data_IF_879882089510
#
_entry.id   IF_879882089510
#
_cell.length_a   1.000
_cell.length_b   1.000
_cell.length_c   1.000
_cell.angle_alpha   90.00
_cell.angle_beta   90.00
_cell.angle_gamma   90.00
#
_symmetry.space_group_name_H-M   'P 1'
#
loop_
_entity.id
_entity.type
_entity.pdbx_description
1 polymer ?
#
# COMPACT_ATOMS: atom_id res chain seq x y z
N UNK A 1 20.52 -0.22 1.11
CA UNK A 1 19.34 -0.82 0.47
C UNK A 1 18.66 -0.68 -0.38
N UNK A 2 18.00 0.64 -0.48
CA UNK A 2 16.84 0.97 -1.39
C UNK A 2 17.53 1.51 -2.57
N UNK A 3 18.64 1.64 -3.06
CA UNK A 3 18.91 1.94 -4.50
C UNK A 3 19.11 0.29 -5.17
N UNK A 4 19.49 -0.12 -4.84
CA UNK A 4 19.54 -1.88 -5.03
C UNK A 4 18.23 -2.47 -5.88
N UNK A 5 17.80 -2.13 -4.59
CA UNK A 5 16.08 -2.41 -4.90
C UNK A 5 14.89 -1.98 -5.72
N UNK A 6 15.76 -0.44 -5.96
CA UNK A 6 15.01 0.54 -6.71
C UNK A 6 15.14 0.32 -7.94
N UNK A 7 16.75 -0.01 -8.55
CA UNK A 7 16.64 -0.46 -9.82
C UNK A 7 16.54 -1.87 -10.41
N UNK A 8 16.42 -2.63 -9.25
CA UNK A 8 16.21 -4.38 -9.63
C UNK A 8 14.37 -3.77 -9.86
N UNK A 9 13.98 -3.18 -9.28
CA UNK A 9 12.02 -3.07 -9.44
C UNK A 9 12.49 -2.15 -10.75
N UNK A 10 12.78 -0.95 -11.30
CA UNK A 10 12.79 -0.65 -12.30
C UNK A 10 13.19 -1.96 -13.52
N UNK A 11 13.85 -2.46 -14.00
CA UNK A 11 14.22 -3.45 -14.54
C UNK A 11 12.53 -4.11 -14.73
N UNK A 12 12.68 -5.16 -13.90
CA UNK A 12 11.19 -5.98 -13.34
C UNK A 12 10.13 -5.36 -13.98
N UNK A 13 9.70 -4.47 -13.45
CA UNK A 13 8.26 -3.22 -14.37
C UNK A 13 8.76 -3.23 -15.57
N UNK A 14 9.85 -2.88 -16.01
CA UNK A 14 10.51 -2.42 -17.35
C UNK A 14 10.12 -3.58 -18.40
N UNK A 15 10.54 -4.47 -18.13
CA UNK A 15 10.24 -6.00 -18.44
C UNK A 15 9.13 -6.65 -18.47
N UNK A 16 8.77 -6.60 -17.48
CA UNK A 16 6.72 -6.98 -17.37
C UNK A 16 6.21 -5.96 -18.45
N UNK A 17 6.08 -4.40 -18.54
CA UNK A 17 5.30 -3.95 -19.40
C UNK A 17 5.58 -3.87 -20.74
N UNK A 18 7.21 -4.35 -21.23
CA UNK A 18 7.72 -4.62 -22.58
C UNK A 18 6.79 -6.13 -22.76
N UNK A 19 6.60 -7.13 -22.06
CA UNK A 19 6.00 -8.49 -21.73
C UNK A 19 4.44 -7.94 -22.43
N UNK A 20 3.96 -7.20 -21.81
CA UNK A 20 2.32 -7.10 -21.94
C UNK A 20 2.08 -6.22 -22.98
N UNK A 21 3.20 -5.66 -23.41
CA UNK A 21 3.19 -4.81 -24.92
C UNK A 21 3.32 -5.64 -26.21
N UNK A 22 4.39 -6.50 -25.93
CA UNK A 22 4.19 -7.88 -26.84
C UNK A 22 3.04 -8.38 -26.76
N UNK A 23 2.93 -9.22 -25.50
CA UNK A 23 1.03 -9.83 -25.80
C UNK A 23 -0.12 -9.24 -25.70
N UNK A 24 -0.12 -8.17 -26.82
CA UNK A 24 -1.17 -7.01 -26.89
C UNK A 24 -1.86 -6.67 -26.24
N UNK A 25 -1.42 -6.55 -24.54
CA UNK A 25 -2.61 -6.34 -23.42
C UNK A 25 -3.29 -5.16 -23.77
N UNK A 26 -4.14 -5.13 -23.44
CA UNK A 26 -5.26 -3.86 -23.12
C UNK A 26 -4.57 -3.20 -21.88
N UNK A 27 -4.13 -2.19 -21.89
CA UNK A 27 -3.73 -1.29 -20.59
C UNK A 27 -4.55 -0.53 -20.66
N UNK A 28 -5.57 -0.12 -21.35
CA UNK A 28 -7.26 0.35 -20.67
C UNK A 28 -8.04 -0.37 -19.74
N UNK A 29 -7.34 -1.38 -19.78
CA UNK A 29 -8.13 -2.29 -18.24
C UNK A 29 -7.54 -1.74 -17.03
N UNK A 30 -6.37 -0.90 -16.66
CA UNK A 30 -5.45 -0.66 -15.97
C UNK A 30 -6.26 1.05 -15.59
N UNK A 31 -6.95 1.28 -15.10
CA UNK A 31 -7.32 2.70 -14.86
C UNK A 31 -6.55 3.55 -14.00
N UNK A 32 -5.68 4.27 -14.10
CA UNK A 32 -4.93 5.07 -13.59
C UNK A 32 -5.17 6.91 -13.89
N UNK A 33 -6.16 7.32 -13.03
CA UNK A 33 -6.98 8.49 -13.09
C UNK A 33 -6.84 9.30 -12.35
N UNK A 34 -6.43 10.52 -12.59
CA UNK A 34 -6.14 11.96 -11.76
C UNK A 34 -7.67 12.75 -11.77
N UNK A 35 -8.43 12.60 -10.66
CA UNK A 35 -9.55 12.59 -10.33
C UNK A 35 -9.49 13.15 -8.88
N UNK A 36 -10.33 14.57 -8.62
CA UNK A 36 -10.24 14.85 -7.43
C UNK A 36 -11.31 14.18 -6.17
N UNK A 37 -11.80 12.68 -6.43
CA UNK A 37 -12.09 12.03 -5.86
C UNK A 37 -10.94 11.18 -5.12
N UNK A 38 -9.61 11.12 -5.85
CA UNK A 38 -8.33 11.01 -5.21
C UNK A 38 -8.19 11.65 -3.78
N UNK A 39 -8.26 12.45 -3.54
CA UNK A 39 -8.24 13.48 -2.74
C UNK A 39 -8.63 12.73 -1.38
N UNK A 40 -10.19 12.25 -1.41
CA UNK A 40 -10.97 11.77 -0.38
C UNK A 40 -10.16 10.26 -0.28
N UNK A 41 -10.01 9.67 -1.58
CA UNK A 41 -9.92 7.97 -1.09
C UNK A 41 -8.53 7.61 -0.59
N UNK A 42 -7.65 8.83 -1.20
CA UNK A 42 -6.51 8.02 -0.31
C UNK A 42 -6.30 8.51 1.23
N UNK A 43 -6.97 9.52 1.90
CA UNK A 43 -6.55 9.77 3.43
C UNK A 43 -7.48 8.87 3.56
N UNK A 44 -8.76 8.65 2.80
CA UNK A 44 -9.64 6.94 3.79
C UNK A 44 -9.54 6.16 3.78
N UNK A 45 -9.05 5.30 2.94
CA UNK A 45 -8.10 3.84 3.01
C UNK A 45 -7.01 4.02 3.42
N UNK A 46 -5.92 5.22 3.85
CA UNK A 46 -5.12 5.18 4.22
C UNK A 46 -5.39 5.07 6.04
N UNK A 47 -6.43 6.22 6.42
CA UNK A 47 -7.00 5.86 7.88
C UNK A 47 -7.63 4.53 8.22
N UNK A 48 -8.28 3.67 7.45
CA UNK A 48 -8.88 2.45 7.49
C UNK A 48 -7.83 1.66 7.78
N UNK A 49 -6.73 1.92 7.12
CA UNK A 49 -5.66 0.87 7.20
C UNK A 49 -4.82 1.08 8.13
N UNK A 50 -4.66 2.14 8.77
CA UNK A 50 -3.51 2.56 9.86
C UNK A 50 -4.28 2.22 11.12
N UNK A 51 -5.67 2.10 10.88
CA UNK A 51 -6.22 2.46 12.69
C UNK A 51 -6.41 0.98 12.66
N UNK A 52 -7.05 0.17 11.56
CA UNK A 52 -6.51 -1.53 11.69
C UNK A 52 -5.26 -1.98 12.21
N UNK A 53 -4.17 -1.50 11.28
CA UNK A 53 -2.80 -1.50 12.11
C UNK A 53 -2.35 -1.66 13.57
N UNK A 54 -3.15 -0.11 13.94
CA UNK A 54 -2.81 0.36 15.29
C UNK A 54 -3.25 -0.57 16.10
N UNK A 55 -4.82 -0.75 16.26
CA UNK A 55 -5.27 -2.06 16.71
C UNK A 55 -5.03 -3.58 16.74
N UNK A 56 -4.22 -4.08 15.82
CA UNK A 56 -3.31 -5.36 15.40
C UNK A 56 -2.25 -5.19 16.22
N UNK A 57 -1.46 -4.27 16.27
CA UNK A 57 -0.22 -3.44 17.22
C UNK A 57 -0.55 -3.63 18.73
N UNK A 58 -1.81 -2.74 18.86
CA UNK A 58 -2.02 -2.98 20.45
C UNK A 58 -2.50 -4.48 21.00
N UNK A 59 -3.34 -4.74 20.38
CA UNK A 59 -3.84 -6.37 20.50
C UNK A 59 -2.77 -7.49 20.73
N UNK A 60 -2.25 -6.91 20.17
CA UNK A 60 -0.84 -8.39 19.72
C UNK A 60 0.22 -7.90 21.24
N UNK A 61 -0.04 -6.46 21.40
CA UNK A 61 0.94 -6.82 22.37
C UNK A 61 2.56 -6.11 22.05
N UNK A 62 2.38 -5.68 21.34
CA UNK A 62 3.88 -4.88 20.27
C UNK A 62 4.17 -3.79 20.83
N UNK A 63 2.39 -2.98 20.41
CA UNK A 63 2.76 -1.25 21.10
C UNK A 63 1.08 -0.81 21.25
N UNK A 64 0.92 -0.35 22.30
CA UNK A 64 0.20 0.68 22.66
C UNK A 64 -0.23 1.72 22.18
N UNK A 65 -0.94 1.59 20.76
CA UNK A 65 -1.14 3.30 20.05
C UNK A 65 -2.41 4.01 20.61
N UNK A 66 -2.89 3.18 21.17
CA UNK A 66 -4.42 4.16 22.02
C UNK A 66 -3.92 4.49 23.73
N UNK A 67 -2.72 4.27 24.04
CA UNK A 67 -2.61 4.62 24.81
C UNK A 67 -2.31 5.96 25.54
N UNK A 68 -3.17 6.96 26.64
CA UNK A 68 -3.74 8.01 26.84
C UNK A 68 -2.22 8.83 26.56
N UNK A 69 -0.82 8.16 26.83
CA UNK A 69 0.68 8.80 26.93
C UNK A 69 0.56 9.08 25.26
N UNK A 70 0.40 8.36 24.71
CA UNK A 70 0.72 8.36 22.95
C UNK A 70 -0.30 9.49 22.55
N UNK A 71 -2.01 8.96 22.40
CA UNK A 71 -2.38 10.34 22.36
C UNK A 71 -1.82 11.46 22.56
N UNK A 72 -1.59 11.98 23.56
CA UNK A 72 -1.50 13.09 24.53
C UNK A 72 -0.46 13.86 23.07
N UNK A 73 0.30 13.32 22.40
CA UNK A 73 1.47 13.74 21.58
C UNK A 73 0.50 14.00 20.02
N UNK A 74 -0.33 13.33 19.83
CA UNK A 74 -1.15 13.72 18.62
C UNK A 74 -0.82 15.84 18.25
N UNK A 75 -0.34 15.74 16.97
CA UNK A 75 -0.56 16.79 16.19
C UNK A 75 -0.63 17.05 14.79
N UNK A 76 -1.26 18.31 14.10
CA UNK A 76 -1.67 18.08 12.73
C UNK A 76 0.52 18.43 12.33
N UNK A 77 0.93 18.67 12.80
CA UNK A 77 2.30 19.04 12.76
C UNK A 77 2.80 18.00 12.47
N UNK A 78 2.75 16.81 13.32
CA UNK A 78 3.24 15.76 13.39
C UNK A 78 3.61 15.40 11.48
N UNK A 79 2.53 14.95 10.64
CA UNK A 79 2.36 14.83 8.96
C UNK A 79 3.56 15.80 8.89
N UNK A 80 3.50 17.03 8.99
CA UNK A 80 4.24 18.54 8.23
C UNK A 80 6.14 17.97 8.49
N UNK A 81 5.85 17.19 9.26
CA UNK A 81 7.38 17.41 10.14
C UNK A 81 8.00 15.69 9.56
N UNK A 82 7.43 14.69 9.70
CA UNK A 82 7.74 13.52 8.60
C UNK A 82 7.64 13.81 7.67
N UNK A 83 7.13 14.43 6.92
CA UNK A 83 6.81 14.87 4.93
C UNK A 83 8.13 15.24 5.11
N UNK A 84 8.24 16.14 5.63
CA UNK A 84 9.66 16.89 5.60
C UNK A 84 10.92 16.45 5.71
N UNK A 85 10.94 15.44 6.48
CA UNK A 85 12.47 14.50 6.82
C UNK A 85 12.13 13.22 6.32
N UNK A 86 11.52 13.08 4.67
CA UNK A 86 11.54 12.33 4.12
C UNK A 86 13.33 12.30 2.81
N UNK A 87 13.58 11.90 2.95
CA UNK A 87 14.81 11.73 1.84
C UNK A 87 14.43 11.32 0.26
N UNK A 88 14.87 12.45 -0.48
CA UNK A 88 14.38 12.09 -1.96
C UNK A 88 13.84 10.81 -2.56
N UNK A 89 14.84 9.51 -1.83
CA UNK A 89 15.29 8.56 -2.63
C UNK A 89 13.93 7.90 -1.48
N UNK A 90 13.68 8.09 -0.34
CA UNK A 90 12.59 7.15 0.41
C UNK A 90 10.88 7.42 -0.49
N UNK A 91 10.88 8.76 -1.14
CA UNK A 91 10.18 9.30 -1.72
C UNK A 91 9.94 8.65 -3.01
N UNK A 92 11.24 8.54 -3.92
CA UNK A 92 11.14 7.92 -5.25
C UNK A 92 10.95 6.18 -4.89
N UNK A 93 11.59 5.90 -3.90
CA UNK A 93 11.47 4.47 -3.89
C UNK A 93 9.94 3.92 -3.05
N UNK A 94 9.54 4.63 -2.28
CA UNK A 94 7.58 4.49 -1.87
C UNK A 94 6.71 4.51 -3.06
N UNK A 95 7.27 5.71 -3.97
CA UNK A 95 6.09 5.88 -5.35
C UNK A 95 6.07 4.73 -6.03
N UNK A 96 7.73 4.11 -6.50
CA UNK A 96 7.75 3.19 -7.03
C UNK A 96 7.25 1.96 -6.94
N UNK A 97 7.89 1.59 -5.51
CA UNK A 97 7.04 -0.02 -4.99
C UNK A 97 5.50 0.28 -4.61
N UNK A 98 5.10 0.92 -4.54
CA UNK A 98 3.08 1.31 -4.60
C UNK A 98 2.98 0.90 -6.08
N UNK A 99 3.17 1.65 -7.06
CA UNK A 99 3.05 1.32 -7.99
C UNK A 99 3.48 -0.05 -8.51
N UNK A 100 4.59 -0.44 -8.68
CA UNK A 100 5.16 -1.46 -8.46
C UNK A 100 4.08 -3.09 -8.12
N UNK A 101 3.97 -2.65 -6.95
CA UNK A 101 3.11 -3.95 -6.60
C UNK A 101 1.59 -3.64 -6.66
N UNK A 102 1.01 -2.47 -6.30
CA UNK A 102 -0.46 -2.26 -7.14
C UNK A 102 -0.76 -3.01 -8.04
N UNK A 103 0.12 -2.67 -9.09
CA UNK A 103 0.24 -2.84 -11.15
C UNK A 103 -0.15 -4.20 -11.39
N UNK A 104 0.83 -5.00 -10.42
CA UNK A 104 0.69 -6.43 -10.51
C UNK A 104 -0.56 -7.21 -9.13
N UNK A 105 -0.31 -6.90 -8.22
CA UNK A 105 -1.65 -7.54 -7.31
C UNK A 105 -3.00 -6.84 -7.72
N UNK A 106 -3.09 -5.88 -7.74
CA UNK A 106 -4.71 -5.35 -8.03
C UNK A 106 -4.65 -4.15 -9.54
N UNK A 107 -3.75 -4.08 -10.53
CA UNK A 107 -4.19 -3.70 -11.60
C UNK A 107 -4.15 -5.61 -12.64
N UNK A 108 -3.19 -6.00 -12.85
CA UNK A 108 -3.05 -6.87 -13.64
C UNK A 108 -4.08 -8.32 -13.03
N UNK A 109 -3.66 -8.88 -11.90
CA UNK A 109 -4.89 -9.89 -11.12
C UNK A 109 -6.08 -9.71 -11.18
N UNK A 110 -7.11 -8.37 -11.85
CA UNK A 110 -7.99 -8.34 -11.62
C UNK A 110 -8.54 -7.80 -12.69
N UNK A 111 -7.61 -7.95 -13.87
CA UNK A 111 -8.07 -7.73 -15.17
C UNK A 111 -8.11 -9.26 -15.81
N UNK A 112 -7.95 -9.74 -15.19
CA UNK A 112 -9.11 -11.79 -15.53
C UNK A 112 -10.30 -11.75 -15.61
N UNK A 113 -11.10 -12.46 -16.44
CA UNK A 113 -11.85 -13.27 -16.95
C UNK A 113 -12.58 -12.97 -15.41
N UNK A 114 -14.16 -12.77 -15.09
CA UNK A 114 -14.73 -12.55 -13.36
C UNK A 114 -14.83 -14.34 -13.19
N UNK A 115 -14.94 -15.29 -13.96
CA UNK A 115 -14.77 -16.73 -13.65
C UNK A 115 -14.02 -17.34 -13.14
N UNK A 116 -12.64 -16.79 -13.22
CA UNK A 116 -11.32 -16.71 -12.50
C UNK A 116 -10.88 -15.91 -11.28
N UNK A 117 -11.80 -14.91 -10.76
CA UNK A 117 -11.71 -14.09 -9.80
C UNK A 117 -11.33 -14.26 -8.86
N UNK A 118 -12.09 -15.48 -8.12
CA UNK A 118 -11.58 -15.91 -6.58
C UNK A 118 -10.41 -16.64 -6.57
N UNK A 119 -10.06 -17.44 -7.72
CA UNK A 119 -8.69 -18.28 -7.87
C UNK A 119 -7.73 -17.31 -7.90
N UNK A 120 -7.54 -15.71 -9.11
CA UNK A 120 -6.64 -15.50 -8.92
C UNK A 120 -6.63 -14.69 -7.43
N UNK A 121 -7.68 -14.04 -6.76
CA UNK A 121 -7.44 -13.34 -5.53
C UNK A 121 -7.19 -14.74 -4.42
N UNK A 122 -7.05 -15.33 -4.54
CA UNK A 122 -6.64 -16.50 -3.61
C UNK A 122 -4.88 -16.24 -3.67
N UNK A 123 -4.37 -16.91 -4.99
CA UNK A 123 -3.25 -16.56 -5.58
C UNK A 123 -2.55 -15.28 -5.21
N UNK A 124 -3.05 -13.97 -5.73
CA UNK A 124 -2.88 -12.58 -5.25
C UNK A 124 -2.76 -13.09 -3.83
N UNK A 125 -3.19 -13.14 -3.04
CA UNK A 125 -3.17 -12.90 -1.56
C UNK A 125 -2.27 -14.17 -0.88
N UNK A 126 -1.64 -15.36 -1.20
CA UNK A 126 -0.70 -16.21 -0.90
C UNK A 126 0.64 -15.53 -1.45
N UNK A 127 0.78 -15.13 -2.73
CA UNK A 127 2.20 -14.12 -3.03
C UNK A 127 2.57 -13.25 -2.08
N UNK A 128 1.52 -11.85 -2.19
CA UNK A 128 1.33 -11.46 -1.24
C UNK A 128 1.75 -11.50 0.16
N UNK A 129 1.19 -12.63 1.09
CA UNK A 129 1.38 -12.83 2.24
C UNK A 129 2.98 -13.56 2.01
N UNK A 130 3.63 -14.43 0.94
CA UNK A 130 4.33 -14.81 1.03
C UNK A 130 5.68 -13.34 1.20
N UNK A 131 5.40 -12.49 0.24
CA UNK A 131 6.38 -11.45 0.36
C UNK A 131 6.35 -10.86 1.14
N UNK A 132 5.74 -10.74 2.19
CA UNK A 132 5.99 -9.56 3.53
C UNK A 132 6.33 -10.51 4.65
N UNK A 133 6.43 -11.88 4.72
CA UNK A 133 7.02 -12.94 5.72
C UNK A 133 8.42 -12.38 6.44
N UNK A 134 8.97 -11.42 6.07
CA UNK A 134 10.48 -10.62 6.19
C UNK A 134 9.51 -9.79 7.33
N UNK A 135 8.73 -9.53 7.34
CA UNK A 135 8.14 -8.47 8.55
C UNK A 135 7.70 -9.28 9.71
N UNK A 136 7.61 -10.57 9.64
CA UNK A 136 6.72 -11.98 10.28
C UNK A 136 5.78 -11.66 10.28
N UNK A 137 5.21 -13.41 10.49
CA UNK A 137 3.72 -13.87 10.09
C UNK A 137 2.69 -12.78 10.24
N UNK A 138 2.68 -12.43 11.74
CA UNK A 138 1.22 -11.39 11.72
C UNK A 138 1.10 -10.51 10.86
N UNK A 139 2.15 -9.58 10.23
CA UNK A 139 2.27 -8.36 9.43
C UNK A 139 2.42 -8.99 7.90
N UNK A 140 2.89 -10.16 7.84
CA UNK A 140 2.70 -10.90 6.62
C UNK A 140 0.87 -10.71 6.46
N UNK A 141 0.37 -11.45 7.27
CA UNK A 141 -1.05 -11.87 7.01
C UNK A 141 -1.98 -10.53 7.35
N UNK A 142 -1.69 -9.35 8.17
CA UNK A 142 -1.99 -7.97 8.35
C UNK A 142 -2.13 -7.36 6.82
N UNK A 143 -1.04 -7.65 5.90
CA UNK A 143 -0.34 -6.67 4.43
C UNK A 143 -1.00 -7.68 3.23
N UNK A 144 -1.12 -8.79 3.59
CA UNK A 144 -1.58 -10.09 2.20
C UNK A 144 -2.78 -10.26 2.32
N UNK A 145 -3.65 -10.06 4.00
CA UNK A 145 -4.53 -10.84 3.75
C UNK A 145 -5.86 -9.69 4.14
N UNK A 146 -5.83 -8.80 5.13
CA UNK A 146 -6.75 -7.61 5.48
C UNK A 146 -6.59 -6.50 4.42
N UNK A 147 -5.08 -6.35 4.33
CA UNK A 147 -5.13 -5.04 3.52
C UNK A 147 -5.02 -5.23 2.00
N UNK A 148 -4.80 -6.53 1.25
CA UNK A 148 -5.19 -6.94 0.23
C UNK A 148 -6.59 -7.28 -0.12
N UNK A 149 -7.42 -7.73 0.74
CA UNK A 149 -8.46 -7.95 0.70
C UNK A 149 -9.28 -6.31 0.44
N UNK A 150 -9.19 -5.62 1.36
CA UNK A 150 -9.49 -4.53 1.45
C UNK A 150 -9.20 -3.47 0.00
N UNK A 151 -8.26 -3.86 -0.07
CA UNK A 151 -8.11 -3.03 -2.18
C UNK A 151 -8.68 -3.67 -2.82
N UNK A 152 -8.76 -4.94 -2.81
CA UNK A 152 -9.08 -5.90 -3.81
C UNK A 152 -11.03 -5.06 -3.75
N UNK A 153 -11.23 -5.68 -2.34
CA UNK A 153 -13.01 -4.94 -2.65
C UNK A 153 -13.46 -3.13 -2.98
N UNK A 154 -12.64 -2.60 -2.49
CA UNK A 154 -12.46 -1.18 -2.60
C UNK A 154 -12.48 -1.26 -4.22
N UNK A 155 -11.49 -1.46 -4.74
CA UNK A 155 -10.88 -1.15 -6.37
C UNK A 155 -12.17 -1.83 -7.08
N UNK A 156 -12.55 -2.66 -6.91
CA UNK A 156 -13.56 -3.35 -7.88
C UNK A 156 -14.94 -3.13 -7.39
N UNK A 157 -15.40 -2.82 -6.33
CA UNK A 157 -17.11 -2.59 -6.47
C UNK A 157 -16.78 -0.55 -6.10
N UNK A 158 -16.11 0.20 -5.81
CA UNK A 158 -16.29 1.24 -5.32
C UNK A 158 -15.76 2.47 -6.16
N UNK A 159 -14.49 2.20 -6.26
CA UNK A 159 -13.01 3.16 -6.89
C UNK A 159 -12.84 3.38 -8.05
N UNK A 160 -12.31 2.19 -8.48
CA UNK A 160 -12.33 1.79 -9.98
C UNK A 160 -11.30 2.70 -10.63
N UNK A 161 -10.39 3.12 -9.92
CA UNK A 161 -9.22 3.37 -9.85
C UNK A 161 -8.15 3.28 -9.56
N UNK A 162 -7.08 2.58 -9.90
CA UNK A 162 -5.27 2.18 -9.55
C UNK A 162 -4.98 3.63 -8.67
N UNK A 163 -4.87 4.88 -9.16
CA UNK A 163 -4.34 5.69 -8.55
C UNK A 163 -4.10 5.97 -6.71
N UNK A 164 -5.24 5.94 -6.19
CA UNK A 164 -5.36 5.93 -4.80
C UNK A 164 -4.74 4.70 -4.22
N UNK A 165 -4.33 3.52 -4.41
CA UNK A 165 -4.05 2.56 -4.34
C UNK A 165 -2.81 2.78 -4.23
N UNK A 166 -1.85 3.26 -5.07
CA UNK A 166 -0.29 3.05 -5.61
C UNK A 166 -0.34 4.41 -4.33
N UNK A 167 -0.68 5.38 -3.95
CA UNK A 167 -0.49 6.61 -3.18
C UNK A 167 -0.66 5.79 -1.55
N UNK A 168 -1.62 5.28 -1.37
CA UNK A 168 -1.76 4.63 -0.07
C UNK A 168 -0.19 3.69 -0.02
N UNK A 169 -0.32 3.10 -0.40
CA UNK A 169 0.76 1.64 -0.54
C UNK A 169 2.30 2.40 -0.54
N UNK A 170 2.14 3.52 -1.39
CA UNK A 170 3.87 4.57 -1.28
C UNK A 170 3.55 5.50 0.26
N UNK A 171 2.46 5.91 0.76
CA UNK A 171 2.28 6.47 1.80
C UNK A 171 2.83 5.56 3.20
N UNK A 172 2.22 4.54 2.92
CA UNK A 172 2.58 2.77 4.23
C UNK A 172 4.32 2.87 3.70
N UNK A 173 4.63 2.57 2.70
CA UNK A 173 6.29 2.46 2.65
C UNK A 173 6.97 3.60 3.19
N UNK A 174 6.84 5.00 3.32
CA UNK A 174 7.22 6.32 3.53
C UNK A 174 6.82 6.07 4.98
N UNK A 175 5.91 5.83 5.52
CA UNK A 175 5.51 6.25 6.98
C UNK A 175 5.34 5.24 8.08
N UNK A 176 5.31 3.75 7.38
CA UNK A 176 4.61 2.54 7.90
C UNK A 176 3.45 2.48 7.61
N UNK A 177 2.63 1.84 8.35
CA UNK A 177 0.82 1.73 8.16
C UNK A 177 0.27 2.03 9.20
N UNK A 178 0.94 2.67 10.03
CA UNK A 178 0.01 3.03 11.98
C UNK A 178 -0.80 4.57 11.18
N UNK A 179 -1.55 4.87 11.92
CA UNK A 179 -2.50 5.97 11.21
C UNK A 179 -1.70 6.94 12.72
N UNK A 180 -1.74 6.20 13.73
CA UNK A 180 -1.34 7.06 14.87
C UNK A 180 0.02 7.57 15.12
N UNK A 181 1.10 6.79 14.74
CA UNK A 181 2.22 7.09 14.70
C UNK A 181 2.44 8.14 14.00
N UNK A 182 1.82 8.34 12.99
CA UNK A 182 1.74 9.48 11.09
C UNK A 182 1.25 10.79 11.75
N UNK A 183 0.12 10.67 13.32
CA UNK A 183 -0.57 11.74 13.40
C UNK A 183 0.33 12.08 15.16
N UNK A 184 1.71 11.41 15.56
CA UNK A 184 1.72 11.54 16.86
C UNK A 184 3.52 12.31 16.26
N UNK A 185 3.46 13.27 17.28
CA UNK A 185 4.97 14.31 17.20
C UNK A 185 5.69 13.74 18.24
N UNK A 186 6.94 12.63 17.78
CA UNK A 186 7.48 12.31 19.12
C UNK A 186 8.70 13.27 18.88
N UNK A 187 9.05 14.09 19.91
CA UNK A 187 9.91 15.15 20.20
C UNK A 187 11.42 13.84 20.70
N UNK A 188 12.16 13.19 20.01
CA UNK A 188 13.25 13.15 19.94
C UNK A 188 14.31 13.99 20.28
#
# INVERSE_FOLDING_TARGET
>A
AYSSNFTLQIILLALAIIYLWIRHFDFKQLPIRLKWSVLFWVPFIFAIMGLFADMVSTLSGQYNYFSPQVLAFISPMAVINKFMALSPMAIAYGLLNGFYEEFFFLGLLTSVKDKYKWLVLLFSTIVRVSFHTYQGMLWALVIGVAFGLLYYFLYKYKVKNLLPFFLVHALADMFGSSLIYLLVNWNY
#
